data_IF_756951049505
#
_entry.id   IF_756951049505
#
_cell.length_a   1.000
_cell.length_b   1.000
_cell.length_c   1.000
_cell.angle_alpha   90.00
_cell.angle_beta   90.00
_cell.angle_gamma   90.00
#
_symmetry.space_group_name_H-M   'P 1'
#
loop_
_entity.id
_entity.type
_entity.pdbx_description
1 polymer ?
#
# COMPACT_ATOMS: atom_id res chain seq x y z
N UNK A 1 -3.81 -0.72 -38.81
CA UNK A 1 -3.42 -1.92 -38.19
C UNK A 1 -5.04 -2.09 -36.85
N UNK A 2 -5.52 -3.06 -36.93
CA UNK A 2 -6.84 -3.47 -36.43
C UNK A 2 -6.87 -3.79 -35.05
N UNK A 3 -7.13 -3.38 -33.88
CA UNK A 3 -7.16 -3.71 -32.64
C UNK A 3 -8.49 -5.41 -32.71
N UNK A 4 -7.31 -6.15 -31.62
CA UNK A 4 -8.84 -6.89 -31.49
C UNK A 4 -10.01 -6.50 -30.29
N UNK A 5 -11.08 -6.88 -30.27
CA UNK A 5 -11.95 -6.87 -29.69
C UNK A 5 -12.53 -7.79 -28.91
N UNK A 6 -12.97 -7.11 -27.78
CA UNK A 6 -13.37 -7.88 -26.35
C UNK A 6 -14.06 -9.55 -26.30
N UNK A 7 -13.81 -10.37 -25.62
CA UNK A 7 -14.82 -11.49 -25.06
C UNK A 7 -15.68 -10.70 -23.87
N UNK A 8 -16.98 -10.95 -24.23
CA UNK A 8 -17.84 -10.94 -23.29
C UNK A 8 -18.52 -12.35 -23.35
N UNK A 9 -18.54 -13.49 -22.28
CA UNK A 9 -19.64 -13.99 -22.28
C UNK A 9 -20.76 -14.28 -20.81
N UNK A 10 -21.88 -13.82 -20.67
CA UNK A 10 -22.61 -14.20 -19.86
C UNK A 10 -23.13 -15.35 -19.87
N UNK A 11 -22.81 -15.38 -18.01
CA UNK A 11 -23.78 -16.98 -17.94
C UNK A 11 -24.83 -16.75 -17.00
N UNK A 12 -25.85 -17.23 -17.07
CA UNK A 12 -27.25 -16.97 -16.55
C UNK A 12 -27.45 -16.68 -14.46
N UNK A 13 -28.76 -15.67 -14.66
CA UNK A 13 -29.47 -15.79 -13.56
C UNK A 13 -30.24 -16.63 -13.30
N UNK A 14 -30.20 -17.76 -12.05
CA UNK A 14 -31.61 -18.41 -12.07
C UNK A 14 -31.87 -17.71 -10.73
N UNK A 15 -32.76 -17.26 -10.48
CA UNK A 15 -33.90 -16.66 -9.35
C UNK A 15 -34.69 -17.88 -9.19
N UNK A 16 -34.79 -18.44 -7.95
CA UNK A 16 -36.18 -19.46 -7.81
C UNK A 16 -36.39 -18.70 -6.33
N UNK A 17 -37.29 -18.25 -6.59
CA UNK A 17 -38.51 -18.07 -5.20
C UNK A 17 -39.33 -19.05 -5.25
N UNK A 18 -39.73 -19.73 -4.31
CA UNK A 18 -41.26 -20.61 -3.96
C UNK A 18 -41.41 -19.99 -2.89
N UNK A 19 -42.77 -19.15 -2.64
CA UNK A 19 -43.96 -18.90 -1.81
C UNK A 19 -44.95 -20.03 -2.60
N UNK A 20 -46.17 -20.26 -1.61
CA UNK A 20 -47.02 -20.78 -0.51
C UNK A 20 -47.80 -21.90 -0.01
N UNK A 21 -48.59 -21.67 1.14
CA UNK A 21 -49.92 -21.67 1.38
C UNK A 21 -49.97 -23.44 2.12
N UNK A 22 -50.23 -24.14 3.10
CA UNK A 22 -51.48 -22.54 3.96
C UNK A 22 -52.06 -23.99 5.10
N UNK A 23 -52.76 -23.16 6.11
CA UNK A 23 -53.07 -24.43 7.42
C UNK A 23 -53.67 -23.67 8.55
N UNK A 24 -55.53 -23.33 8.92
CA UNK A 24 -55.71 -22.85 9.12
C UNK A 24 -55.60 -22.99 10.91
N UNK A 25 -55.99 -21.68 11.61
CA UNK A 25 -57.00 -21.64 13.01
C UNK A 25 -57.16 -22.44 14.09
N UNK A 26 -57.25 -21.27 15.01
CA UNK A 26 -58.05 -21.53 16.57
C UNK A 26 -57.70 -22.26 17.76
N UNK A 27 -57.72 -21.46 18.81
CA UNK A 27 -58.53 -20.62 19.95
C UNK A 27 -57.78 -20.58 21.21
N UNK A 28 -57.40 -19.73 21.58
CA UNK A 28 -57.74 -19.25 23.09
C UNK A 28 -56.98 -19.11 24.38
N UNK A 29 -57.08 -17.51 24.95
CA UNK A 29 -56.61 -17.13 26.04
C UNK A 29 -55.58 -16.97 26.96
N UNK A 30 -55.64 -16.06 27.29
CA UNK A 30 -55.16 -14.91 28.51
C UNK A 30 -53.68 -14.63 28.41
N UNK A 31 -53.05 -13.41 28.41
CA UNK A 31 -52.51 -13.12 29.64
C UNK A 31 -50.88 -12.24 29.77
N UNK A 32 -50.82 -11.20 29.89
CA UNK A 32 -49.87 -10.71 30.85
C UNK A 32 -49.07 -9.69 30.04
N UNK A 33 -48.61 -8.02 29.95
CA UNK A 33 -47.72 -7.37 29.58
C UNK A 33 -46.46 -7.72 29.55
N UNK A 34 -45.55 -7.09 28.96
CA UNK A 34 -43.95 -7.05 29.03
C UNK A 34 -43.27 -6.17 28.36
N UNK A 35 -42.37 -5.28 28.21
CA UNK A 35 -41.95 -4.18 27.12
C UNK A 35 -41.24 -4.67 26.08
N UNK A 36 -41.61 -4.18 24.84
CA UNK A 36 -40.97 -4.26 23.77
C UNK A 36 -39.76 -2.71 23.49
N UNK A 37 -38.39 -3.24 24.17
CA UNK A 37 -37.37 -2.57 24.13
C UNK A 37 -37.52 -2.24 22.79
N UNK A 38 -37.01 -1.16 22.30
CA UNK A 38 -36.63 -1.45 20.67
C UNK A 38 -34.79 -1.83 20.75
N UNK A 39 -34.83 -2.38 20.54
CA UNK A 39 -33.33 -2.78 20.23
C UNK A 39 -33.35 -2.63 18.63
N UNK A 40 -32.39 -1.13 18.36
CA UNK A 40 -32.13 -0.82 17.09
C UNK A 40 -30.50 -2.08 17.37
N UNK A 41 -30.92 -2.72 16.59
CA UNK A 41 -29.71 -4.30 16.32
C UNK A 41 -28.80 -2.86 15.10
N UNK A 42 -27.92 -1.96 15.48
CA UNK A 42 -27.23 -1.66 14.67
C UNK A 42 -26.11 -2.46 14.77
N UNK A 43 -25.50 -2.92 13.41
CA UNK A 43 -24.88 -3.86 13.13
C UNK A 43 -23.31 -3.36 13.93
N UNK A 44 -23.13 -3.41 14.97
CA UNK A 44 -21.88 -3.67 15.33
C UNK A 44 -21.21 -4.34 14.58
N UNK A 45 -20.61 -4.05 13.42
CA UNK A 45 -19.63 -4.40 13.20
C UNK A 45 -18.45 -3.96 13.71
N UNK A 46 -18.15 -4.91 15.22
CA UNK A 46 -17.45 -5.26 15.38
C UNK A 46 -16.19 -4.98 14.91
N UNK A 47 -15.53 -3.67 15.82
CA UNK A 47 -14.57 -3.25 15.71
C UNK A 47 -12.71 -3.93 15.16
N UNK A 48 -13.12 -5.12 14.99
CA UNK A 48 -12.03 -5.62 14.65
C UNK A 48 -10.63 -5.12 14.16
N UNK A 49 -9.52 -5.82 14.38
CA UNK A 49 -8.35 -6.18 14.14
C UNK A 49 -8.20 -5.77 12.71
N UNK A 50 -9.17 -6.34 11.78
CA UNK A 50 -9.56 -6.17 10.29
C UNK A 50 -9.84 -4.64 9.56
N UNK A 51 -10.83 -4.14 10.23
CA UNK A 51 -11.36 -3.32 9.96
C UNK A 51 -10.36 -1.95 10.26
N UNK A 52 -9.24 -2.03 11.39
CA UNK A 52 -8.70 -1.30 11.32
C UNK A 52 -7.40 -1.29 10.45
N UNK A 53 -7.09 -2.37 10.07
CA UNK A 53 -5.42 -2.47 8.76
C UNK A 53 -6.49 -2.17 7.37
N UNK A 54 -7.83 -2.33 6.93
CA UNK A 54 -8.10 -1.61 5.84
C UNK A 54 -7.97 0.04 5.94
N UNK A 55 -8.55 0.87 6.73
CA UNK A 55 -8.71 1.95 7.26
C UNK A 55 -6.84 2.60 7.25
N UNK A 56 -6.15 1.96 7.57
CA UNK A 56 -4.83 1.85 7.58
C UNK A 56 -3.94 2.09 6.15
N UNK A 57 -4.49 0.66 5.37
CA UNK A 57 -4.20 0.91 4.05
C UNK A 57 -4.31 1.66 3.40
N UNK A 58 -5.76 2.17 3.26
CA UNK A 58 -6.22 3.54 2.65
C UNK A 58 -5.91 4.86 3.23
N UNK A 59 -5.46 4.87 4.30
CA UNK A 59 -4.54 6.32 4.53
C UNK A 59 -3.10 6.18 4.00
N UNK A 60 -2.45 5.25 3.98
CA UNK A 60 -1.50 5.11 3.25
C UNK A 60 -1.32 4.25 1.90
N UNK A 61 -2.27 4.44 1.46
CA UNK A 61 -2.15 4.15 -0.05
C UNK A 61 -2.39 5.74 -0.65
N UNK A 62 -3.30 6.48 0.42
CA UNK A 62 -3.67 7.97 -0.26
C UNK A 62 -2.48 8.66 0.02
N UNK A 63 -1.85 8.51 0.91
CA UNK A 63 -0.63 8.93 1.63
C UNK A 63 0.54 9.22 0.45
N UNK A 64 0.55 7.60 -0.26
CA UNK A 64 1.72 7.39 -1.56
C UNK A 64 1.13 8.23 -2.92
N UNK A 65 -0.01 8.32 -3.11
CA UNK A 65 -0.42 8.78 -4.33
C UNK A 65 -0.15 10.55 -4.41
N UNK A 66 -0.12 11.25 -3.43
CA UNK A 66 0.55 12.49 -3.10
C UNK A 66 1.59 12.77 -3.05
N UNK A 67 2.72 11.93 -3.13
CA UNK A 67 4.25 11.81 -3.33
C UNK A 67 4.71 12.18 -4.80
N UNK A 68 5.60 13.02 -5.25
CA UNK A 68 5.64 13.13 -6.92
C UNK A 68 6.78 12.23 -7.06
N UNK A 69 6.93 11.91 -8.03
CA UNK A 69 8.53 11.27 -8.53
C UNK A 69 9.05 12.32 -8.70
N UNK A 70 10.20 12.19 -8.18
CA UNK A 70 11.75 12.95 -8.51
C UNK A 70 11.70 12.86 -10.05
N UNK A 71 11.85 14.29 -10.79
CA UNK A 71 12.11 14.44 -12.36
C UNK A 71 13.75 14.97 -12.45
N UNK A 72 14.29 15.42 -11.09
CA UNK A 72 16.38 15.80 -11.59
C UNK A 72 16.80 14.45 -10.82
N UNK A 73 17.45 13.87 -11.74
CA UNK A 73 18.26 12.48 -11.40
C UNK A 73 19.61 12.76 -11.93
N UNK A 74 20.63 13.14 -10.76
CA UNK A 74 22.05 13.85 -11.56
C UNK A 74 22.87 13.13 -10.85
N UNK A 75 22.61 11.95 -9.92
CA UNK A 75 23.78 11.28 -9.41
C UNK A 75 23.39 10.35 -9.81
N UNK A 76 24.75 9.62 -9.78
CA UNK A 76 25.08 7.64 -10.03
C UNK A 76 24.86 7.16 -8.59
N UNK A 77 24.06 6.42 -8.45
CA UNK A 77 24.16 5.81 -6.74
C UNK A 77 25.00 4.64 -6.68
N UNK A 78 25.97 4.45 -6.56
CA UNK A 78 26.91 3.08 -6.12
C UNK A 78 26.17 1.96 -5.50
N UNK A 79 25.76 0.79 -6.23
CA UNK A 79 25.08 -0.12 -5.46
C UNK A 79 25.90 -1.93 -5.11
N UNK A 80 25.14 -2.54 -4.14
CA UNK A 80 25.05 -3.67 -4.50
C UNK A 80 24.41 -4.86 -3.96
N UNK A 81 23.41 -4.72 -3.99
CA UNK A 81 21.69 -4.91 -3.93
C UNK A 81 20.71 -4.06 -4.13
N UNK A 82 19.48 -4.52 -4.52
CA UNK A 82 18.33 -3.45 -5.03
C UNK A 82 17.68 -3.06 -3.32
N UNK A 83 17.71 -3.84 -2.78
CA UNK A 83 17.60 -3.59 -1.33
C UNK A 83 18.12 -1.83 -0.98
N UNK A 84 19.52 -2.48 -1.20
CA UNK A 84 20.75 -1.33 -0.76
C UNK A 84 20.65 -0.11 -1.93
N UNK A 85 19.93 -0.18 -3.14
CA UNK A 85 19.69 0.90 -4.16
C UNK A 85 18.64 1.73 -3.24
N UNK A 86 17.54 0.92 -3.44
CA UNK A 86 16.44 1.44 -2.63
C UNK A 86 16.71 1.87 -1.33
N UNK A 87 17.34 2.25 -0.49
CA UNK A 87 18.09 2.64 0.58
C UNK A 87 18.49 3.93 0.48
N UNK A 88 19.11 3.96 -0.75
CA UNK A 88 19.80 5.33 -1.34
C UNK A 88 18.77 6.36 -2.14
N UNK A 89 17.84 5.77 -2.75
CA UNK A 89 17.13 6.74 -3.35
C UNK A 89 16.53 6.86 -1.89
N UNK A 90 16.01 6.55 -1.07
CA UNK A 90 14.89 7.14 0.41
C UNK A 90 16.16 8.29 0.54
N UNK A 91 17.30 7.91 1.19
CA UNK A 91 17.94 8.67 1.56
C UNK A 91 18.85 10.03 0.47
N UNK A 92 18.76 10.22 -0.32
CA UNK A 92 19.11 10.94 -1.48
C UNK A 92 18.05 11.71 -1.80
N UNK A 93 16.88 11.13 -2.23
CA UNK A 93 15.81 12.18 -2.95
C UNK A 93 14.42 12.39 -1.45
N UNK A 94 14.99 11.94 -0.08
CA UNK A 94 13.80 12.07 0.66
C UNK A 94 13.35 12.24 0.96
N UNK A 95 12.64 10.74 0.60
CA UNK A 95 11.19 9.99 -0.12
C UNK A 95 10.78 8.76 0.06
N UNK A 96 9.95 8.25 1.17
CA UNK A 96 9.66 7.03 0.90
C UNK A 96 9.04 6.27 -0.13
N UNK A 97 9.86 4.75 0.13
CA UNK A 97 9.30 3.60 -1.05
C UNK A 97 7.99 3.27 -0.97
N UNK A 98 6.93 2.75 -1.91
CA UNK A 98 5.56 2.05 -1.77
C UNK A 98 6.02 0.63 -0.82
N UNK A 99 5.07 0.10 0.07
CA UNK A 99 5.37 -1.06 0.34
C UNK A 99 5.60 -1.95 -0.54
N UNK A 100 4.55 -2.00 -1.96
CA UNK A 100 5.08 -3.15 -2.83
C UNK A 100 6.26 -3.36 -3.41
N UNK A 101 7.20 -1.63 -3.54
CA UNK A 101 8.56 -1.61 -4.12
C UNK A 101 9.20 -2.01 -3.25
N UNK A 102 9.58 -1.82 -2.02
CA UNK A 102 10.16 -2.38 -0.98
C UNK A 102 10.43 -4.09 -1.00
N UNK A 103 9.05 -4.50 -1.35
CA UNK A 103 8.85 -6.25 -1.41
C UNK A 103 9.68 -6.41 -3.17
N UNK A 104 9.41 -5.81 -3.85
CA UNK A 104 10.37 -6.02 -4.91
C UNK A 104 11.45 -6.23 -5.06
N UNK A 105 11.94 -5.18 -3.86
CA UNK A 105 13.35 -4.94 -4.10
C UNK A 105 13.90 -6.29 -3.30
N UNK A 106 13.58 -6.47 -2.06
CA UNK A 106 13.97 -8.00 -1.51
C UNK A 106 13.46 -9.20 -2.28
N UNK A 107 12.51 -9.17 -2.99
CA UNK A 107 12.45 -10.42 -3.84
C UNK A 107 13.63 -10.34 -5.02
N UNK A 108 13.72 -9.14 -5.23
CA UNK A 108 14.95 -9.38 -6.84
C UNK A 108 16.00 -9.78 -6.26
N UNK A 109 16.57 -9.41 -4.91
CA UNK A 109 17.58 -10.10 -4.54
C UNK A 109 17.84 -11.53 -3.55
N UNK A 110 16.93 -12.03 -3.55
CA UNK A 110 16.41 -13.39 -3.51
C UNK A 110 16.89 -14.19 -4.12
N UNK A 111 16.20 -13.58 -5.60
CA UNK A 111 16.00 -14.10 -6.91
C UNK A 111 17.29 -14.60 -7.36
N UNK A 112 18.65 -13.93 -6.96
CA UNK A 112 19.92 -13.85 -6.97
C UNK A 112 20.68 -15.04 -6.30
N UNK A 113 19.94 -15.84 -5.03
CA UNK A 113 21.02 -16.24 -4.36
C UNK A 113 20.63 -18.07 -5.37
N UNK A 114 21.93 -19.33 -5.09
CA UNK A 114 22.43 -19.87 -5.70
C UNK A 114 22.77 -19.63 -7.32
N UNK A 115 22.93 -18.68 -7.37
CA UNK A 115 23.42 -17.93 -9.14
C UNK A 115 24.96 -18.03 -9.42
N UNK A 116 25.36 -18.14 -10.38
CA UNK A 116 26.55 -17.84 -10.56
C UNK A 116 27.54 -16.43 -10.32
N UNK A 117 26.50 -15.85 -10.25
CA UNK A 117 26.52 -14.46 -9.51
C UNK A 117 25.89 -13.75 -8.90
N UNK A 118 25.93 -14.62 -7.32
CA UNK A 118 25.41 -14.41 -6.33
C UNK A 118 26.39 -13.39 -5.96
N UNK A 119 27.83 -13.27 -5.72
CA UNK A 119 28.56 -12.62 -5.11
C UNK A 119 29.09 -11.34 -5.91
N UNK A 120 28.84 -11.22 -7.16
CA UNK A 120 28.92 -9.94 -7.57
C UNK A 120 28.25 -8.65 -7.48
N UNK A 121 28.88 -7.44 -7.18
CA UNK A 121 28.28 -6.38 -6.71
C UNK A 121 26.93 -6.07 -8.01
N UNK A 122 25.56 -5.88 -7.55
CA UNK A 122 24.92 -5.79 -8.49
C UNK A 122 24.72 -4.93 -10.09
N UNK A 123 25.96 -3.07 -9.19
CA UNK A 123 26.08 -2.49 -10.26
C UNK A 123 27.01 -2.63 -11.26
N UNK A 124 27.81 -4.20 -11.68
CA UNK A 124 28.67 -4.69 -12.39
C UNK A 124 27.67 -5.57 -13.76
N UNK A 125 26.45 -5.60 -12.81
CA UNK A 125 25.92 -6.43 -13.67
C UNK A 125 24.64 -5.49 -14.39
N UNK A 126 24.08 -4.52 -13.92
CA UNK A 126 23.21 -3.70 -13.86
C UNK A 126 23.84 -2.29 -14.08
N UNK A 127 23.93 -1.43 -14.98
CA UNK A 127 24.59 -0.22 -15.17
C UNK A 127 23.26 0.89 -13.90
N UNK A 128 24.11 1.92 -13.04
CA UNK A 128 22.95 2.20 -11.41
C UNK A 128 22.03 2.91 -12.55
N UNK A 129 22.36 3.80 -13.34
CA UNK A 129 21.17 4.54 -13.65
C UNK A 129 19.56 4.04 -14.61
N UNK A 130 20.01 2.84 -15.14
CA UNK A 130 19.21 1.79 -15.45
C UNK A 130 17.96 1.42 -14.26
N UNK A 131 19.28 0.98 -13.22
CA UNK A 131 18.58 0.22 -12.04
C UNK A 131 17.58 1.41 -11.44
N UNK A 132 18.11 2.39 -10.85
CA UNK A 132 17.33 4.12 -10.35
C UNK A 132 16.33 3.84 -11.57
N UNK A 133 16.33 4.09 -12.30
CA UNK A 133 14.99 4.53 -13.40
C UNK A 133 14.18 3.54 -13.58
N UNK A 134 14.54 2.08 -13.56
CA UNK A 134 13.82 0.83 -12.81
C UNK A 134 12.91 1.12 -11.69
N UNK A 135 13.59 1.32 -10.36
CA UNK A 135 12.98 1.48 -9.18
C UNK A 135 11.37 2.83 -9.40
N UNK A 136 12.10 4.02 -10.21
CA UNK A 136 11.14 4.53 -10.12
C UNK A 136 9.97 4.33 -10.83
N UNK A 137 10.09 3.63 -12.02
CA UNK A 137 9.12 3.37 -12.87
C UNK A 137 8.18 2.37 -11.84
N UNK A 138 8.53 1.60 -11.33
CA UNK A 138 7.60 0.88 -10.58
C UNK A 138 7.29 1.63 -9.52
N UNK A 139 7.91 2.30 -8.52
CA UNK A 139 7.15 2.65 -7.94
C UNK A 139 6.03 3.91 -8.28
N UNK A 140 6.14 4.53 -9.64
CA UNK A 140 4.91 5.03 -9.93
C UNK A 140 3.54 4.27 -10.16
N UNK A 141 4.26 3.31 -10.96
CA UNK A 141 2.98 2.06 -10.99
C UNK A 141 2.35 1.87 -9.45
N UNK A 142 2.77 1.84 -8.58
CA UNK A 142 3.12 1.53 -7.17
C UNK A 142 2.14 2.51 -6.58
N UNK A 143 2.78 3.16 -6.76
CA UNK A 143 1.54 4.57 -5.73
C UNK A 143 0.20 4.84 -6.90
N UNK A 144 0.33 5.24 -8.02
CA UNK A 144 -0.97 5.55 -8.61
C UNK A 144 -1.66 4.42 -9.01
N UNK A 145 -1.37 2.80 -9.05
CA UNK A 145 -2.24 2.19 -9.43
C UNK A 145 -2.64 0.93 -8.21
N UNK A 146 -2.13 1.32 -7.18
CA UNK A 146 -2.21 0.36 -6.24
C UNK A 146 -3.95 0.59 -5.44
N UNK A 147 -4.55 -0.70 -5.27
CA UNK A 147 -5.81 -0.63 -4.28
C UNK A 147 -5.28 -1.11 -2.73
N UNK A 148 -6.08 0.02 -1.97
CA UNK A 148 -6.06 0.03 -0.70
C UNK A 148 -6.77 -1.79 0.08
N UNK A 149 -7.50 -2.23 -0.71
CA UNK A 149 -8.24 -3.21 -0.33
C UNK A 149 -7.04 -4.24 -0.60
N UNK A 150 -6.38 -4.03 -1.36
CA UNK A 150 -5.60 -5.33 -1.91
C UNK A 150 -4.03 -5.12 -1.05
N UNK A 151 -3.78 -3.90 -0.73
CA UNK A 151 -2.92 -3.81 0.13
C UNK A 151 -3.12 -4.56 1.63
N UNK A 152 -4.38 -4.30 2.40
CA UNK A 152 -4.98 -4.59 3.93
C UNK A 152 -5.12 -6.03 3.36
N UNK A 153 -5.27 -6.84 2.13
CA UNK A 153 -5.29 -8.23 2.06
C UNK A 153 -3.56 -8.86 2.53
N UNK A 154 -2.99 -7.92 1.57
CA UNK A 154 -1.51 -8.44 2.02
C UNK A 154 -1.07 -8.28 3.06
N UNK A 155 -1.49 -7.38 4.25
CA UNK A 155 -0.69 -7.02 5.52
C UNK A 155 -1.81 -7.72 6.60
N UNK A 156 -2.98 -8.32 5.94
CA UNK A 156 -3.44 -9.25 6.77
C UNK A 156 -2.48 -10.75 6.95
N UNK A 157 -2.09 -10.93 5.64
CA UNK A 157 -1.30 -12.48 5.13
C UNK A 157 0.07 -12.35 5.92
N UNK A 158 1.03 -10.77 6.37
CA UNK A 158 2.00 -11.03 6.61
C UNK A 158 1.97 -10.34 8.07
N UNK A 159 2.35 -10.78 9.28
CA UNK A 159 2.66 -10.25 10.65
C UNK A 159 3.60 -9.49 10.47
N UNK A 160 4.67 -9.35 9.61
CA UNK A 160 5.47 -8.80 9.66
C UNK A 160 5.40 -7.27 8.25
N UNK A 161 4.29 -7.28 7.84
CA UNK A 161 4.17 -6.29 6.57
C UNK A 161 4.96 -5.11 7.23
N UNK A 162 4.84 -4.20 8.05
CA UNK A 162 5.79 -3.06 8.94
C UNK A 162 6.99 -2.50 8.49
N UNK A 163 7.73 -3.86 8.58
CA UNK A 163 9.06 -4.00 7.88
C UNK A 163 9.33 -3.02 7.12
N UNK A 164 8.55 -3.23 5.63
CA UNK A 164 8.35 -2.62 4.39
C UNK A 164 7.41 -1.46 4.42
N UNK A 165 6.89 -0.58 5.32
CA UNK A 165 6.66 0.69 5.90
C UNK A 165 7.55 1.43 6.12
N UNK A 166 8.13 2.27 5.22
CA UNK A 166 9.11 3.47 5.61
C UNK A 166 8.29 4.42 6.36
N UNK A 167 8.79 4.58 7.70
CA UNK A 167 8.56 6.15 8.05
C UNK A 167 8.46 7.32 7.02
N UNK A 168 7.31 7.75 7.75
CA UNK A 168 6.61 9.12 7.07
C UNK A 168 7.44 10.11 7.75
N UNK A 169 8.59 10.53 7.21
CA UNK A 169 9.18 12.15 8.01
C UNK A 169 8.13 13.17 7.20
N UNK A 170 7.44 13.54 7.94
CA UNK A 170 6.58 14.45 7.73
C UNK A 170 7.46 15.90 7.32
N UNK A 171 7.83 16.30 6.58
CA UNK A 171 8.61 17.59 5.91
C UNK A 171 8.48 18.93 7.48
N UNK A 172 8.73 18.89 8.20
CA UNK A 172 8.34 20.26 8.75
C UNK A 172 8.51 21.50 8.51
N UNK A 173 8.23 22.07 7.88
CA UNK A 173 8.49 23.45 7.15
C UNK A 173 9.61 24.20 7.93
N UNK A 174 10.83 24.03 6.85
CA UNK A 174 12.25 24.35 7.23
C UNK A 174 11.77 26.16 8.01
N UNK A 175 11.89 25.94 9.14
CA UNK A 175 11.95 27.73 9.97
C UNK A 175 12.82 28.57 8.88
N UNK A 176 12.23 29.47 8.03
CA UNK A 176 13.16 30.79 7.46
C UNK A 176 14.16 31.43 8.79
N UNK A 177 15.58 31.43 8.47
CA UNK A 177 16.38 32.52 8.47
C UNK A 177 16.70 32.23 10.17
N UNK A 178 18.21 32.27 10.21
CA UNK A 178 19.38 32.40 11.33
C UNK A 178 20.28 33.15 10.52
N UNK A 179 20.47 33.79 9.47
CA UNK A 179 21.24 34.51 8.71
C UNK A 179 21.21 36.28 9.23
N UNK A 180 22.49 36.15 10.38
CA UNK A 180 23.27 37.39 11.07
C UNK A 180 23.43 37.64 12.42
N UNK A 181 24.88 37.34 12.47
CA UNK A 181 25.76 38.30 13.28
C UNK A 181 26.94 37.78 12.76
N UNK A 182 27.81 38.69 11.81
CA UNK A 182 29.15 38.75 11.74
C UNK A 182 29.74 40.00 12.53
N UNK A 183 30.49 39.92 13.55
CA UNK A 183 30.95 41.31 13.69
C UNK A 183 32.64 41.00 14.17
N UNK A 184 33.70 41.99 13.48
CA UNK A 184 35.10 41.56 13.54
C UNK A 184 35.46 41.18 14.18
N UNK A 185 37.14 40.40 14.32
CA UNK A 185 38.16 40.26 14.94
C UNK A 185 38.99 42.11 15.00
N UNK A 186 39.22 42.38 16.18
CA UNK A 186 40.14 43.28 16.71
C UNK A 186 41.42 42.76 17.09
N UNK A 187 42.38 43.12 16.62
CA UNK A 187 44.43 42.82 17.05
C UNK A 187 44.43 42.92 18.32
#
# INVERSE_FOLDING_TARGET
>A
MKRPMPWGDQVDVISSDDSASDGDADNGLDGRQSSNDMTIDQPTKELTSEGSLFRRAEMYQEYMKQLPIPTQRSSIIPFTSWVGLGNSIKQLYEQPLHYLTNIHLKQWDQLRFGTEDEHKPLDSIVHPCKAEATVWLIEEVHRLTSCHHHLAKLWLSDPMHYVFIDSITLNSPKSPDSTKSSSPVKS
#
